data_IF_660093839393
#
_entry.id   IF_660093839393
#
_cell.length_a   1.000
_cell.length_b   1.000
_cell.length_c   1.000
_cell.angle_alpha   90.00
_cell.angle_beta   90.00
_cell.angle_gamma   90.00
#
_symmetry.space_group_name_H-M   'P 1'
#
loop_
_entity.id
_entity.type
_entity.pdbx_description
1 polymer ?
#
# COMPACT_ATOMS: atom_id res chain seq x y z
N UNK A 1 -60.95 11.85 -10.72
CA UNK A 1 -59.64 11.67 -10.48
C UNK A 1 -59.12 10.09 -10.43
N UNK A 2 -58.46 9.80 -11.61
CA UNK A 2 -58.03 8.07 -11.35
C UNK A 2 -57.19 8.06 -10.61
N UNK A 3 -57.35 7.04 -9.36
CA UNK A 3 -56.54 7.27 -8.36
C UNK A 3 -55.20 6.62 -8.52
N UNK A 4 -55.65 5.68 -9.88
CA UNK A 4 -54.18 4.99 -10.61
C UNK A 4 -52.92 6.06 -10.89
N UNK A 5 -52.91 7.65 -10.82
CA UNK A 5 -51.92 8.20 -11.34
C UNK A 5 -51.28 8.62 -9.90
N UNK A 6 -51.65 8.52 -9.06
CA UNK A 6 -50.89 8.69 -7.65
C UNK A 6 -49.76 7.57 -7.22
N UNK A 7 -50.23 6.50 -8.00
CA UNK A 7 -49.05 5.41 -8.29
C UNK A 7 -47.69 5.61 -9.01
N UNK A 8 -47.97 6.51 -10.13
CA UNK A 8 -46.96 6.84 -10.78
C UNK A 8 -45.67 6.90 -9.85
N UNK A 9 -45.56 8.26 -8.76
CA UNK A 9 -44.19 8.51 -8.39
C UNK A 9 -43.95 7.26 -7.57
N UNK A 10 -44.50 6.45 -7.09
CA UNK A 10 -44.22 5.64 -5.70
C UNK A 10 -43.45 4.55 -7.05
N UNK A 11 -43.74 4.03 -7.58
CA UNK A 11 -43.85 3.07 -9.23
C UNK A 11 -41.79 3.81 -9.43
N UNK A 12 -42.14 5.10 -9.90
CA UNK A 12 -40.84 5.82 -10.24
C UNK A 12 -39.46 5.74 -9.03
N UNK A 13 -40.09 6.38 -8.14
CA UNK A 13 -38.73 5.68 -6.74
C UNK A 13 -38.94 4.16 -6.92
N UNK A 14 -39.34 3.38 -6.99
CA UNK A 14 -39.10 2.18 -6.91
C UNK A 14 -38.10 1.97 -7.88
N UNK A 15 -38.26 1.58 -9.25
CA UNK A 15 -37.29 1.87 -10.46
C UNK A 15 -35.78 2.64 -10.08
N UNK A 16 -35.89 3.72 -9.68
CA UNK A 16 -34.81 4.47 -9.18
C UNK A 16 -33.83 3.60 -8.12
N UNK A 17 -34.87 3.46 -7.25
CA UNK A 17 -33.84 2.41 -6.60
C UNK A 17 -33.07 1.09 -7.03
N UNK A 18 -33.86 0.13 -7.27
CA UNK A 18 -33.72 -0.72 -8.15
C UNK A 18 -32.42 -0.99 -9.09
N UNK A 19 -32.69 0.26 -9.73
CA UNK A 19 -31.84 0.42 -10.98
C UNK A 19 -30.01 0.98 -10.58
N UNK A 20 -30.50 1.46 -9.40
CA UNK A 20 -29.20 1.79 -8.62
C UNK A 20 -28.24 1.10 -8.17
N UNK A 21 -29.05 0.22 -7.39
CA UNK A 21 -28.94 -1.34 -6.70
C UNK A 21 -27.92 -2.43 -7.82
N UNK A 22 -28.83 -2.77 -9.05
CA UNK A 22 -27.96 -3.03 -10.35
C UNK A 22 -27.14 -2.71 -10.77
N UNK A 23 -27.03 -1.48 -10.65
CA UNK A 23 -25.90 -0.75 -11.35
C UNK A 23 -24.62 -0.99 -10.72
N UNK A 24 -25.13 -1.24 -9.35
CA UNK A 24 -23.66 -1.29 -8.18
C UNK A 24 -23.22 -2.31 -8.15
N UNK A 25 -24.15 -3.76 -8.08
CA UNK A 25 -24.30 -5.20 -8.51
C UNK A 25 -22.74 -5.37 -9.77
N UNK A 26 -23.16 -4.52 -10.65
CA UNK A 26 -22.81 -5.03 -11.76
C UNK A 26 -21.05 -4.19 -11.86
N UNK A 27 -20.93 -2.52 -11.42
CA UNK A 27 -20.14 -2.33 -11.11
C UNK A 27 -18.66 -3.18 -10.60
N UNK A 28 -19.32 -4.00 -9.20
CA UNK A 28 -18.66 -4.35 -8.41
C UNK A 28 -18.24 -5.23 -9.23
N UNK A 29 -18.90 -6.47 -9.77
CA UNK A 29 -18.25 -7.63 -10.70
C UNK A 29 -17.24 -7.32 -11.47
N UNK A 30 -17.63 -6.06 -12.18
CA UNK A 30 -16.48 -5.51 -13.74
C UNK A 30 -15.24 -5.15 -12.90
N UNK A 31 -15.11 -4.42 -11.96
CA UNK A 31 -13.83 -4.07 -11.08
C UNK A 31 -13.12 -4.96 -10.30
N UNK A 32 -13.88 -5.94 -10.18
CA UNK A 32 -13.45 -7.22 -9.04
C UNK A 32 -12.82 -8.63 -10.16
N UNK A 33 -13.10 -8.32 -11.29
CA UNK A 33 -12.49 -8.89 -12.16
C UNK A 33 -10.42 -8.89 -12.63
N UNK A 34 -9.85 -10.07 -12.17
CA UNK A 34 -8.31 -10.10 -12.33
C UNK A 34 -7.84 -9.35 -13.36
N UNK A 35 -8.53 -9.42 -14.42
CA UNK A 35 -8.22 -8.50 -15.62
C UNK A 35 -8.02 -7.33 -15.22
N UNK A 36 -8.75 -6.37 -15.00
CA UNK A 36 -8.69 -5.21 -14.35
C UNK A 36 -7.97 -4.92 -13.41
N UNK A 37 -8.28 -5.95 -12.46
CA UNK A 37 -7.18 -5.58 -11.45
C UNK A 37 -5.36 -5.66 -12.06
N UNK A 38 -5.50 -6.67 -13.08
CA UNK A 38 -3.67 -6.37 -13.49
C UNK A 38 -3.65 -5.44 -14.19
N UNK A 39 -4.14 -4.98 -15.26
CA UNK A 39 -4.02 -3.21 -15.53
C UNK A 39 -4.00 -2.46 -14.60
N UNK A 40 -4.56 -2.41 -13.18
CA UNK A 40 -4.56 -1.28 -12.51
C UNK A 40 -3.53 -1.59 -11.41
N UNK A 41 -2.80 -2.73 -11.07
CA UNK A 41 -1.50 -2.57 -11.11
C UNK A 41 -0.91 -2.25 -11.74
N UNK A 42 -1.00 -2.25 -12.84
CA UNK A 42 0.82 -1.91 -13.66
C UNK A 42 0.07 -0.43 -13.83
N UNK A 43 -0.52 0.69 -13.39
CA UNK A 43 -0.67 1.52 -13.77
C UNK A 43 -0.38 2.47 -12.59
N UNK A 44 0.09 1.37 -11.48
CA UNK A 44 0.40 2.27 -10.35
C UNK A 44 1.28 3.06 -10.09
N UNK A 45 1.61 4.23 -9.65
CA UNK A 45 3.04 5.25 -9.79
C UNK A 45 3.58 4.82 -8.98
N UNK A 46 4.33 3.90 -8.74
CA UNK A 46 5.52 3.18 -7.52
C UNK A 46 5.93 3.99 -6.87
N UNK A 47 6.56 4.90 -7.80
CA UNK A 47 7.48 5.72 -7.22
C UNK A 47 7.16 7.02 -6.65
N UNK A 48 5.84 7.25 -6.67
CA UNK A 48 4.60 8.07 -5.57
C UNK A 48 4.44 7.51 -4.54
N UNK A 49 4.57 6.25 -4.24
CA UNK A 49 4.06 5.29 -3.36
C UNK A 49 5.14 4.54 -2.26
N UNK A 50 6.38 4.36 -2.93
CA UNK A 50 7.36 4.02 -2.76
C UNK A 50 8.93 4.74 -3.24
N UNK A 51 9.26 5.72 -2.50
CA UNK A 51 10.61 6.50 -2.71
C UNK A 51 12.15 5.34 -2.49
N UNK A 52 12.55 5.10 -3.31
CA UNK A 52 13.80 4.44 -2.63
C UNK A 52 15.02 5.09 -2.46
N UNK A 53 14.94 6.78 -2.64
CA UNK A 53 15.42 8.02 -1.81
C UNK A 53 15.72 8.28 -0.61
N UNK A 54 14.30 7.75 0.00
CA UNK A 54 13.88 7.95 1.39
C UNK A 54 14.60 7.18 1.76
N UNK A 55 14.45 5.67 1.34
CA UNK A 55 14.94 4.90 2.03
C UNK A 55 15.82 4.51 2.18
N UNK A 56 16.82 4.90 1.01
CA UNK A 56 18.43 4.71 0.73
C UNK A 56 18.93 5.92 1.88
N UNK A 57 18.38 6.99 1.82
CA UNK A 57 18.32 8.43 3.32
C UNK A 57 18.25 7.86 4.45
N UNK A 58 16.79 7.21 4.83
CA UNK A 58 16.82 6.50 6.00
C UNK A 58 17.94 5.19 6.59
N UNK A 59 18.27 4.66 5.49
CA UNK A 59 19.59 3.34 5.59
C UNK A 59 20.70 3.97 6.20
N UNK A 60 21.28 4.92 5.39
CA UNK A 60 22.69 5.86 5.05
C UNK A 60 22.66 6.61 6.44
N UNK A 61 21.35 7.09 7.15
CA UNK A 61 21.35 7.90 8.20
C UNK A 61 21.99 7.63 9.61
N UNK A 62 23.38 8.47 10.06
CA UNK A 62 24.40 8.25 10.93
C UNK A 62 23.62 8.01 12.50
N UNK A 63 22.23 8.29 12.30
CA UNK A 63 21.46 7.86 13.68
C UNK A 63 21.20 6.84 13.82
N UNK A 64 20.73 6.18 12.97
CA UNK A 64 20.41 4.80 12.32
C UNK A 64 21.68 3.63 12.77
N UNK A 65 22.73 4.48 12.28
CA UNK A 65 24.05 3.42 12.50
C UNK A 65 24.86 3.31 13.49
N UNK A 66 24.17 4.42 14.39
CA UNK A 66 24.46 4.71 15.93
C UNK A 66 23.79 3.54 16.48
N UNK A 67 22.57 3.47 16.46
CA UNK A 67 21.81 2.48 17.36
C UNK A 67 22.48 0.79 16.89
N UNK A 68 23.09 0.63 15.70
CA UNK A 68 23.73 -1.10 15.46
C UNK A 68 25.21 -0.92 15.83
N UNK A 69 26.30 0.42 16.34
CA UNK A 69 27.08 0.10 16.67
C UNK A 69 27.18 -0.49 18.02
N UNK A 70 26.36 -0.39 18.84
CA UNK A 70 27.13 -1.06 20.30
C UNK A 70 27.10 -3.04 19.99
N UNK A 71 25.97 -3.54 18.82
CA UNK A 71 26.31 -5.05 18.50
C UNK A 71 27.69 -5.11 17.69
N UNK A 72 27.95 -3.94 16.93
CA UNK A 72 29.45 -3.82 16.17
C UNK A 72 30.37 -4.10 17.09
N UNK A 73 31.05 -3.02 17.76
CA UNK A 73 31.42 -2.98 19.33
C UNK A 73 31.82 -4.27 19.32
N UNK A 74 30.61 -4.83 20.04
CA UNK A 74 30.77 -6.24 21.01
C UNK A 74 31.41 -7.57 19.67
N UNK A 75 31.25 -7.56 18.11
CA UNK A 75 31.15 -8.10 17.58
C UNK A 75 32.73 -8.36 17.00
N UNK A 76 33.30 -7.05 17.26
CA UNK A 76 35.01 -6.70 17.13
C UNK A 76 35.70 -6.98 18.62
N UNK A 77 35.57 -7.01 19.64
CA UNK A 77 35.82 -7.04 20.70
C UNK A 77 36.16 -8.75 20.92
N UNK A 78 34.77 -9.07 20.46
CA UNK A 78 34.67 -10.24 20.50
C UNK A 78 35.64 -11.64 19.69
N UNK A 79 36.10 -10.98 18.71
CA UNK A 79 36.73 -11.16 17.26
C UNK A 79 38.24 -10.94 17.81
N UNK A 80 38.30 -9.88 17.99
CA UNK A 80 39.85 -9.56 18.90
C UNK A 80 40.86 -10.42 20.05
N UNK A 81 39.32 -10.67 20.47
CA UNK A 81 39.95 -11.66 22.13
C UNK A 81 39.70 -12.61 21.84
N UNK A 82 38.74 -13.32 20.92
CA UNK A 82 39.02 -14.60 21.57
C UNK A 82 39.25 -15.69 19.80
N UNK A 83 38.29 -14.90 18.57
CA UNK A 83 38.96 -15.46 16.93
C UNK A 83 40.35 -15.60 16.91
N UNK A 84 40.75 -13.97 16.66
CA UNK A 84 41.88 -13.90 16.32
C UNK A 84 42.88 -14.56 16.96
N UNK A 85 43.15 -14.52 18.31
CA UNK A 85 43.44 -15.70 19.28
C UNK A 85 43.61 -17.22 18.26
N UNK A 86 42.49 -18.01 17.91
CA UNK A 86 42.30 -19.12 17.96
C UNK A 86 43.03 -18.92 16.47
N UNK A 87 42.38 -18.16 15.75
CA UNK A 87 43.08 -18.43 13.97
C UNK A 87 44.71 -17.76 13.75
N UNK A 88 44.84 -16.78 14.62
CA UNK A 88 46.70 -16.47 14.59
C UNK A 88 47.35 -16.47 15.80
N UNK A 89 47.51 -17.23 15.72
CA UNK A 89 48.08 -17.59 18.20
C UNK A 89 49.38 -16.71 17.71
N UNK A 90 50.19 -16.91 17.24
CA UNK A 90 51.27 -16.04 17.17
C UNK A 90 51.09 -14.60 17.20
N UNK A 91 50.37 -13.90 16.39
CA UNK A 91 49.66 -12.22 16.22
C UNK A 91 48.90 -12.24 18.13
N UNK A 92 47.96 -13.27 18.13
CA UNK A 92 47.62 -13.11 19.24
C UNK A 92 48.49 -12.89 20.70
N UNK A 93 49.87 -13.53 20.31
CA UNK A 93 50.77 -13.49 21.65
C UNK A 93 50.94 -12.04 21.99
N UNK A 94 51.23 -11.05 20.72
CA UNK A 94 51.52 -9.79 20.74
C UNK A 94 50.58 -8.91 20.71
N UNK A 95 49.32 -9.09 20.60
CA UNK A 95 48.32 -8.26 20.93
C UNK A 95 47.72 -8.02 22.51
N UNK A 96 48.32 -7.57 23.01
CA UNK A 96 47.88 -7.05 24.78
C UNK A 96 46.68 -6.17 24.66
N UNK A 97 45.91 -5.84 25.70
CA UNK A 97 44.38 -5.21 25.56
C UNK A 97 44.80 -3.51 25.19
N UNK A 98 45.96 -3.16 25.35
CA UNK A 98 46.05 -1.77 25.04
C UNK A 98 46.18 -1.05 23.24
N UNK A 99 46.15 -2.61 22.70
CA UNK A 99 46.47 -2.74 21.06
C UNK A 99 44.84 -3.29 20.77
N UNK A 100 44.13 -4.28 21.32
CA UNK A 100 42.97 -4.45 21.41
C UNK A 100 42.33 -2.91 21.03
N UNK A 101 42.47 -2.01 22.03
CA UNK A 101 41.06 -1.19 22.21
C UNK A 101 41.45 -0.33 21.34
N UNK A 102 43.14 0.28 20.46
CA UNK A 102 42.98 0.79 20.19
C UNK A 102 43.17 0.22 18.21
N UNK A 103 43.00 -1.41 18.00
CA UNK A 103 42.53 -2.02 16.84
C UNK A 103 41.30 -1.68 16.69
N UNK A 104 40.50 -1.74 17.72
CA UNK A 104 38.67 -1.26 17.83
C UNK A 104 38.48 -0.16 17.27
N UNK A 105 39.03 0.94 18.15
CA UNK A 105 38.66 2.09 17.96
C UNK A 105 38.91 2.71 16.26
N UNK A 106 40.22 2.26 15.88
CA UNK A 106 40.61 2.44 14.26
C UNK A 106 39.47 1.47 13.53
N UNK A 107 38.88 0.43 13.98
CA UNK A 107 38.04 -0.03 13.08
C UNK A 107 36.59 0.17 12.93
N UNK A 108 36.07 0.66 14.19
CA UNK A 108 34.71 1.16 14.41
C UNK A 108 34.60 2.77 13.64
N UNK A 109 35.87 3.82 14.08
CA UNK A 109 36.10 4.74 13.04
C UNK A 109 35.81 4.47 11.49
N UNK A 110 36.62 3.61 11.03
CA UNK A 110 36.84 3.06 9.63
C UNK A 110 35.14 2.89 9.20
N UNK A 111 34.85 1.67 9.98
CA UNK A 111 33.13 0.82 9.46
C UNK A 111 32.35 2.65 9.75
N UNK A 112 32.54 3.60 10.21
CA UNK A 112 31.52 4.82 10.30
C UNK A 112 31.64 5.04 9.36
N UNK A 113 32.56 5.23 8.84
CA UNK A 113 33.00 6.35 7.21
C UNK A 113 32.31 5.28 5.95
N UNK A 114 33.24 3.79 5.78
CA UNK A 114 32.45 3.15 4.76
C UNK A 114 30.70 2.32 4.99
N UNK A 115 30.36 2.43 6.16
CA UNK A 115 29.29 1.57 6.02
C UNK A 115 27.89 2.57 5.54
N UNK A 116 28.15 3.87 5.92
CA UNK A 116 27.13 4.57 4.66
C UNK A 116 27.38 4.53 3.07
N UNK A 117 28.33 4.73 2.48
CA UNK A 117 28.62 4.43 1.12
C UNK A 117 28.44 2.91 0.96
N UNK A 118 28.65 2.14 1.48
CA UNK A 118 28.23 0.74 1.14
C UNK A 118 26.53 0.47 1.36
N UNK A 119 25.95 0.91 2.15
CA UNK A 119 24.91 0.93 2.11
C UNK A 119 23.73 1.68 1.00
N UNK A 120 24.41 2.93 0.63
CA UNK A 120 24.07 3.70 0.07
C UNK A 120 24.00 2.87 -1.93
N UNK A 121 25.33 2.14 -1.98
CA UNK A 121 25.15 1.49 -3.20
C UNK A 121 24.45 0.41 -3.38
N UNK A 122 24.38 -0.40 -2.29
CA UNK A 122 23.14 -1.40 -1.83
C UNK A 122 21.89 -1.32 -2.40
N UNK A 123 21.22 -0.02 -1.75
CA UNK A 123 20.59 0.70 -2.01
C UNK A 123 20.11 0.81 -3.30
N UNK A 124 20.97 1.77 -4.21
CA UNK A 124 21.22 1.54 -5.66
C UNK A 124 20.78 0.39 -6.70
N UNK A 125 21.55 -0.68 -6.25
CA UNK A 125 21.03 -1.90 -6.30
C UNK A 125 20.15 -2.97 -6.22
N UNK A 126 19.88 -2.65 -5.21
CA UNK A 126 18.03 -2.85 -5.11
C UNK A 126 17.11 -2.32 -5.71
N UNK A 127 17.61 -1.02 -5.81
CA UNK A 127 16.24 0.18 -6.54
C UNK A 127 16.53 -0.76 -8.20
N UNK A 128 17.54 -0.93 -8.92
CA UNK A 128 17.40 -1.10 -10.23
C UNK A 128 16.86 -3.15 -10.55
N UNK A 129 17.27 -3.85 -9.34
CA UNK A 129 16.69 -5.33 -9.37
C UNK A 129 15.21 -5.81 -8.89
N UNK A 130 14.61 -4.59 -8.21
CA UNK A 130 13.85 -4.54 -7.49
C UNK A 130 12.35 -3.89 -8.07
N UNK A 131 11.85 -5.09 -8.99
CA UNK A 131 10.77 -4.52 -9.70
C UNK A 131 9.49 -4.62 -8.93
N UNK A 132 9.12 -3.80 -7.91
CA UNK A 132 7.92 -3.84 -7.50
C UNK A 132 6.84 -3.81 -8.29
N UNK A 133 6.60 -3.08 -9.07
CA UNK A 133 5.10 -3.53 -10.22
C UNK A 133 4.93 -5.00 -10.54
N UNK A 134 5.89 -5.86 -10.82
CA UNK A 134 5.82 -6.91 -11.11
C UNK A 134 5.45 -7.80 -9.54
N UNK A 135 6.06 -7.59 -8.76
CA UNK A 135 5.68 -7.93 -6.76
C UNK A 135 4.53 -7.60 -6.77
N UNK A 136 4.01 -6.30 -6.64
CA UNK A 136 2.37 -6.03 -6.66
C UNK A 136 1.17 -6.88 -7.59
N UNK A 137 1.59 -6.59 -8.67
CA UNK A 137 0.96 -7.69 -9.95
C UNK A 137 0.48 -9.06 -8.98
N UNK A 138 1.72 -9.33 -9.11
CA UNK A 138 2.14 -10.46 -8.62
C UNK A 138 0.78 -11.17 -7.29
N UNK A 139 1.28 -10.40 -6.29
CA UNK A 139 0.71 -10.08 -5.05
C UNK A 139 -0.65 -10.55 -5.42
N UNK A 140 -1.22 -9.04 -6.42
CA UNK A 140 -3.00 -8.97 -6.79
C UNK A 140 -3.44 -10.11 -7.56
N UNK A 141 -2.39 -10.63 -8.12
CA UNK A 141 -3.22 -11.76 -8.60
C UNK A 141 -3.81 -13.07 -7.87
N UNK A 142 -2.93 -13.14 -7.01
CA UNK A 142 -2.65 -13.86 -5.75
C UNK A 142 -4.17 -13.72 -4.70
N UNK A 143 -4.49 -12.62 -4.65
CA UNK A 143 -6.17 -12.23 -4.22
C UNK A 143 -6.53 -12.98 -4.78
N UNK A 144 -8.19 -13.64 -3.84
CA UNK A 144 -8.93 -14.31 -4.02
C UNK A 144 -10.22 -13.38 -4.76
N UNK A 145 -10.92 -13.86 -5.89
CA UNK A 145 -11.85 -12.71 -6.65
C UNK A 145 -12.49 -12.12 -5.49
N UNK A 146 -13.42 -12.54 -4.26
CA UNK A 146 -14.25 -12.63 -3.28
C UNK A 146 -14.19 -11.98 -1.98
N UNK A 147 -12.32 -11.65 -1.92
CA UNK A 147 -11.63 -11.02 -0.95
C UNK A 147 -12.01 -9.52 -1.45
N UNK A 148 -11.53 -9.26 -2.80
CA UNK A 148 -11.70 -7.76 -3.86
C UNK A 148 -12.87 -7.64 -3.88
N UNK A 149 -13.98 -8.02 -4.13
CA UNK A 149 -15.49 -7.68 -3.57
C UNK A 149 -16.01 -6.90 -2.44
N UNK A 150 -14.98 -7.98 -1.23
CA UNK A 150 -16.03 -7.64 -0.05
C UNK A 150 -15.30 -6.47 0.25
N UNK A 151 -13.95 -6.25 -0.04
CA UNK A 151 -12.75 -5.04 0.17
C UNK A 151 -13.44 -3.84 -0.47
N UNK A 152 -14.28 -4.14 -1.94
CA UNK A 152 -15.03 -2.58 -2.47
C UNK A 152 -16.43 -2.70 -2.12
N UNK A 153 -16.63 -3.49 -1.95
CA UNK A 153 -18.05 -3.13 -1.17
C UNK A 153 -17.90 -2.72 0.41
N UNK A 154 -17.04 -3.30 1.22
CA UNK A 154 -16.90 -2.36 2.03
C UNK A 154 -16.96 -1.14 2.21
N UNK A 155 -15.87 -0.98 1.29
CA UNK A 155 -14.72 0.53 0.65
C UNK A 155 -16.28 1.57 0.42
N UNK A 156 -17.25 0.80 -0.20
CA UNK A 156 -18.29 1.94 -0.57
C UNK A 156 -19.74 1.92 -0.09
N UNK A 157 -19.59 0.58 0.15
CA UNK A 157 -20.77 0.64 1.43
C UNK A 157 -21.93 1.72 1.71
N UNK A 158 -21.13 2.37 2.05
CA UNK A 158 -21.51 3.73 2.64
C UNK A 158 -21.98 5.01 2.02
N UNK A 159 -21.14 5.23 0.98
CA UNK A 159 -21.48 5.67 -0.16
C UNK A 159 -22.89 5.21 -1.17
N UNK A 160 -22.72 4.16 -1.37
CA UNK A 160 -23.62 3.68 -2.36
C UNK A 160 -24.87 3.60 -1.46
N UNK A 161 -25.44 3.67 -0.18
CA UNK A 161 -26.47 3.52 0.51
C UNK A 161 -27.18 4.45 0.03
N UNK A 162 -26.39 5.95 -0.05
CA UNK A 162 -26.87 7.45 0.04
C UNK A 162 -26.85 7.31 -1.12
N UNK A 163 -26.43 6.82 -2.59
CA UNK A 163 -26.68 7.13 -3.84
C UNK A 163 -28.22 6.32 -4.15
N UNK A 164 -28.19 5.37 -3.30
CA UNK A 164 -29.68 4.37 -3.46
C UNK A 164 -30.92 5.12 -2.65
N UNK A 165 -31.04 5.85 -1.86
CA UNK A 165 -31.93 6.77 -1.40
C UNK A 165 -32.02 7.80 -2.59
N UNK A 166 -30.98 8.79 -3.11
CA UNK A 166 -30.92 9.61 -4.11
C UNK A 166 -31.73 9.02 -5.41
N UNK A 167 -31.38 8.27 -5.61
CA UNK A 167 -32.44 7.32 -6.91
C UNK A 167 -33.40 7.19 -6.35
N UNK A 168 -34.11 6.96 -5.39
CA UNK A 168 -35.57 6.65 -4.90
C UNK A 168 -35.82 8.30 -5.09
N UNK A 169 -35.45 8.92 -4.37
CA UNK A 169 -35.87 10.60 -4.94
C UNK A 169 -36.06 11.04 -5.28
N UNK A 170 -34.85 11.38 -6.31
CA UNK A 170 -35.09 11.66 -8.02
C UNK A 170 -36.09 10.97 -8.77
N UNK A 171 -36.23 9.33 -8.36
CA UNK A 171 -37.46 8.73 -9.51
C UNK A 171 -38.76 9.44 -8.79
N UNK A 172 -38.99 9.51 -7.27
CA UNK A 172 -40.06 9.80 -7.19
C UNK A 172 -40.29 11.34 -7.63
N UNK A 173 -39.37 12.29 -7.66
CA UNK A 173 -39.63 13.55 -8.06
C UNK A 173 -40.10 13.73 -9.65
N UNK A 174 -39.53 13.33 -10.09
CA UNK A 174 -39.66 12.52 -11.61
C UNK A 174 -41.32 12.46 -11.83
N UNK A 175 -41.36 10.99 -10.89
CA UNK A 175 -42.67 10.40 -11.31
C UNK A 175 -43.69 11.60 -10.71
N UNK A 176 -43.45 12.58 -9.19
CA UNK A 176 -44.80 13.75 -9.38
C UNK A 176 -44.83 14.63 -10.49
N UNK A 177 -43.62 15.01 -11.46
CA UNK A 177 -43.34 15.81 -12.17
C UNK A 177 -44.59 15.37 -13.31
N UNK A 178 -44.32 14.26 -14.04
CA UNK A 178 -45.14 13.34 -14.64
C UNK A 178 -46.67 13.62 -14.55
N UNK A 179 -47.03 13.02 -12.90
CA UNK A 179 -48.12 13.24 -12.74
C UNK A 179 -49.28 14.71 -13.12
N UNK A 180 -48.21 15.86 -12.28
CA UNK A 180 -48.44 17.39 -12.58
C UNK A 180 -48.51 17.81 -14.18
N UNK A 181 -47.95 17.23 -15.07
CA UNK A 181 -48.19 17.45 -16.58
C UNK A 181 -48.99 16.75 -17.10
N UNK A 182 -49.13 15.29 -16.67
CA UNK A 182 -50.52 14.82 -17.19
C UNK A 182 -51.91 15.64 -16.96
N UNK A 183 -51.86 16.18 -15.47
CA UNK A 183 -52.96 16.91 -15.00
C UNK A 183 -53.04 18.00 -16.11
N UNK A 184 -52.27 18.82 -16.26
CA UNK A 184 -52.11 20.07 -17.14
C UNK A 184 -52.75 19.98 -18.19
N UNK A 185 -52.42 18.31 -19.28
CA UNK A 185 -52.52 18.28 -20.66
C UNK A 185 -54.47 17.76 -20.35
N UNK A 186 -54.34 16.96 -19.86
CA UNK A 186 -56.14 16.52 -19.62
C UNK A 186 -57.36 17.60 -19.12
N UNK A 187 -56.70 18.41 -18.49
CA UNK A 187 -57.61 19.30 -18.17
C UNK A 187 -57.71 20.47 -19.70
#
# INVERSE_FOLDING_TARGET
MNPALLIVPVVAAFIGWICNKIALQVFINRFSSKSNISTLAASIPVNEIFSFDEISQKITDPANLQKIMPVIDEHIDHFLKVKLKQSMPVVGMFIGEKTIAQLKQVFLDELQSLFPQIMQNYAKELQNDFDLKKIIAYKLQSVPEEKIQTVIKQAFAKQFSSIEIAGALIGFIIGSISVVSTYFIVK
#
